data_IF_677621901259
#
_entry.id   IF_677621901259
#
_cell.length_a   1.000
_cell.length_b   1.000
_cell.length_c   1.000
_cell.angle_alpha   90.00
_cell.angle_beta   90.00
_cell.angle_gamma   90.00
#
_symmetry.space_group_name_H-M   'P 1'
#
loop_
_entity.id
_entity.type
_entity.pdbx_description
1 polymer ?
#
# COMPACT_ATOMS: atom_id res chain seq x y z
N UNK A 1 -2.35 4.45 12.74
CA UNK A 1 -1.78 4.50 11.84
C UNK A 1 -2.14 6.62 10.83
N UNK A 2 -2.90 7.34 12.53
CA UNK A 2 -2.50 8.77 12.11
C UNK A 2 -1.51 9.36 12.60
N UNK A 3 -0.55 8.76 13.47
CA UNK A 3 0.58 8.93 14.04
C UNK A 3 1.64 8.90 13.68
N UNK A 4 1.85 8.05 12.09
CA UNK A 4 2.64 8.41 10.91
C UNK A 4 2.39 9.03 9.92
N UNK A 5 1.17 10.09 9.62
CA UNK A 5 0.51 10.56 8.64
C UNK A 5 0.79 12.33 9.00
N UNK A 6 1.55 12.50 10.48
CA UNK A 6 0.92 13.85 11.20
C UNK A 6 2.17 14.80 10.00
N UNK A 7 3.20 14.61 9.80
CA UNK A 7 3.98 15.17 8.92
C UNK A 7 3.78 15.86 7.55
N UNK A 8 3.13 14.27 6.55
CA UNK A 8 2.15 14.74 5.63
C UNK A 8 1.02 15.74 5.57
N UNK A 9 0.57 15.17 6.83
CA UNK A 9 -1.29 16.33 7.25
C UNK A 9 -0.63 17.61 7.54
N UNK A 10 0.26 18.11 8.44
CA UNK A 10 0.93 19.79 8.37
C UNK A 10 1.42 20.44 7.58
N UNK A 11 2.46 19.19 6.38
CA UNK A 11 2.60 19.58 4.59
C UNK A 11 1.72 20.37 3.82
N UNK A 12 0.66 19.60 4.39
CA UNK A 12 -0.91 19.31 3.10
C UNK A 12 -1.55 20.52 3.80
N UNK A 13 -1.20 20.83 4.90
CA UNK A 13 -2.03 21.74 5.27
C UNK A 13 -0.98 23.40 5.12
N UNK A 14 -0.20 23.08 5.39
CA UNK A 14 0.78 24.31 4.58
C UNK A 14 0.59 24.97 3.16
N UNK A 15 0.75 23.69 2.42
CA UNK A 15 0.26 24.01 0.97
C UNK A 15 -1.46 24.14 0.65
N UNK A 16 -2.33 23.64 1.06
CA UNK A 16 -3.75 24.43 1.56
C UNK A 16 -3.71 25.77 1.78
N UNK A 17 -2.91 26.06 2.56
CA UNK A 17 -2.83 27.52 3.10
C UNK A 17 -2.20 28.06 1.92
N UNK A 18 -1.07 28.13 1.20
CA UNK A 18 -0.65 29.03 0.02
C UNK A 18 -0.99 29.04 -1.01
N UNK A 19 -2.26 27.57 -0.98
CA UNK A 19 -2.89 27.79 -2.11
C UNK A 19 -4.76 28.30 -1.83
N UNK A 20 -4.89 28.54 -0.57
CA UNK A 20 -5.68 29.19 -0.33
C UNK A 20 -5.75 31.22 -0.37
N UNK A 21 -4.31 30.91 -0.21
CA UNK A 21 -4.39 32.32 0.16
C UNK A 21 -4.27 32.88 -1.11
N UNK A 22 -3.56 32.17 -2.55
CA UNK A 22 -3.40 32.28 -3.79
C UNK A 22 -4.81 32.98 -4.67
N UNK A 23 -5.61 32.04 -4.16
CA UNK A 23 -7.05 31.63 -5.30
C UNK A 23 -8.35 32.55 -4.29
N UNK A 24 -8.01 32.43 -3.27
CA UNK A 24 -9.24 33.40 -2.21
C UNK A 24 -8.90 34.95 -1.83
N UNK A 25 -7.27 35.42 -1.50
CA UNK A 25 -6.80 35.96 -0.91
C UNK A 25 -6.89 37.77 -1.91
N UNK A 26 -7.28 37.48 -3.42
CA UNK A 26 -7.65 38.71 -4.28
C UNK A 26 -9.01 38.44 -4.44
N UNK A 27 -9.84 37.88 -3.95
CA UNK A 27 -11.33 37.30 -4.23
C UNK A 27 -12.01 38.35 -3.51
N UNK A 28 -11.51 39.06 -2.19
CA UNK A 28 -12.13 39.36 -1.20
C UNK A 28 -12.38 40.95 -1.28
N UNK A 29 -13.81 41.18 -1.77
CA UNK A 29 -13.43 42.71 -2.22
C UNK A 29 -14.36 43.25 -1.21
N UNK A 30 -15.11 45.20 -1.38
CA UNK A 30 -15.62 45.63 -0.76
C UNK A 30 -17.38 45.02 -0.42
N UNK A 31 -17.43 44.55 -1.86
CA UNK A 31 -19.02 43.75 -1.77
C UNK A 31 -19.31 42.33 -1.40
N UNK A 32 -17.97 41.73 -0.78
CA UNK A 32 -17.59 40.51 -0.23
C UNK A 32 -17.94 41.42 1.34
N UNK A 33 -17.14 42.12 1.61
CA UNK A 33 -17.04 42.85 3.26
C UNK A 33 -18.71 43.47 2.84
N UNK A 34 -19.38 44.00 2.94
CA UNK A 34 -20.51 44.72 2.93
C UNK A 34 -21.26 43.42 3.46
N UNK A 35 -21.88 42.67 2.51
CA UNK A 35 -22.32 41.09 2.53
C UNK A 35 -21.98 40.31 3.59
N UNK A 36 -20.75 40.53 4.16
CA UNK A 36 -20.27 39.94 5.57
C UNK A 36 -20.24 40.54 6.86
N UNK A 37 -20.65 41.61 6.43
CA UNK A 37 -20.78 42.78 7.91
C UNK A 37 -22.40 42.83 8.30
N UNK A 38 -23.35 42.50 7.00
CA UNK A 38 -24.71 42.69 7.04
C UNK A 38 -25.35 41.09 7.67
N UNK A 39 -24.69 40.31 6.97
CA UNK A 39 -24.57 38.32 7.96
C UNK A 39 -24.02 38.46 8.93
N UNK A 40 -23.12 39.39 9.94
CA UNK A 40 -22.44 38.85 10.97
C UNK A 40 -22.48 40.22 11.76
N UNK A 41 -24.11 40.51 12.19
CA UNK A 41 -24.35 41.88 12.61
C UNK A 41 -24.69 42.00 14.07
N UNK A 42 -24.40 40.46 14.82
CA UNK A 42 -23.72 40.21 16.02
C UNK A 42 -22.34 40.64 16.56
N UNK A 43 -21.46 41.29 15.30
CA UNK A 43 -20.33 41.27 16.10
C UNK A 43 -20.03 43.08 15.10
N UNK A 44 -18.90 43.59 15.96
CA UNK A 44 -18.80 45.09 15.77
C UNK A 44 -18.08 45.11 14.11
N UNK A 45 -18.83 46.26 13.60
CA UNK A 45 -18.34 46.46 11.96
C UNK A 45 -16.97 46.54 12.06
N UNK A 46 -16.55 47.45 12.99
CA UNK A 46 -14.90 47.62 12.80
C UNK A 46 -14.38 46.79 13.00
N UNK A 47 -14.85 45.36 13.69
CA UNK A 47 -14.13 44.08 13.95
C UNK A 47 -13.74 43.12 12.67
N UNK A 48 -15.22 43.09 11.65
CA UNK A 48 -15.55 42.13 10.58
C UNK A 48 -14.79 43.05 9.54
N UNK A 49 -14.42 44.36 9.59
CA UNK A 49 -13.40 45.04 8.36
C UNK A 49 -12.05 44.78 8.73
N UNK A 50 -11.88 45.21 10.27
CA UNK A 50 -10.33 44.44 10.35
C UNK A 50 -10.00 42.51 9.94
N UNK A 51 -10.73 42.03 10.66
CA UNK A 51 -10.63 40.82 9.74
C UNK A 51 -10.98 40.37 8.36
N UNK A 52 -11.51 41.15 7.55
CA UNK A 52 -11.67 40.59 6.20
C UNK A 52 -10.22 41.68 5.33
N UNK A 53 -10.11 42.65 5.89
CA UNK A 53 -8.72 43.43 5.72
C UNK A 53 -7.42 42.58 5.43
N UNK A 54 -7.23 41.54 6.49
CA UNK A 54 -6.29 40.71 6.08
C UNK A 54 -7.11 39.46 4.90
N UNK A 55 -7.14 39.46 3.87
CA UNK A 55 -7.89 39.13 2.97
C UNK A 55 -7.14 37.68 2.50
N UNK A 56 -5.22 38.30 2.48
CA UNK A 56 -4.48 36.99 2.09
C UNK A 56 -4.67 36.05 3.20
N UNK A 57 -4.53 36.33 4.27
CA UNK A 57 -4.81 35.90 5.78
C UNK A 57 -5.93 34.71 5.72
N UNK A 58 -7.25 35.60 5.35
CA UNK A 58 -8.50 35.00 5.30
C UNK A 58 -7.95 34.03 4.57
N UNK A 59 -7.58 33.89 3.28
CA UNK A 59 -7.94 33.12 2.40
C UNK A 59 -6.82 31.79 2.52
N UNK A 60 -5.71 32.14 3.11
CA UNK A 60 -5.20 31.04 3.81
C UNK A 60 -5.73 29.93 5.17
N UNK A 61 -6.58 30.43 5.61
CA UNK A 61 -7.03 29.88 6.89
C UNK A 61 -8.60 29.08 6.08
N UNK A 62 -9.14 29.88 5.20
CA UNK A 62 -10.33 28.72 3.99
C UNK A 62 -9.38 28.19 3.61
N UNK A 63 -8.23 28.04 2.55
CA UNK A 63 -8.05 27.10 1.84
C UNK A 63 -6.80 25.77 3.23
N UNK A 64 -6.22 25.95 4.12
CA UNK A 64 -5.95 25.17 4.88
C UNK A 64 -7.23 24.38 5.85
N UNK A 65 -8.75 24.97 6.17
CA UNK A 65 -9.37 24.78 6.81
C UNK A 65 -10.30 23.47 5.56
N UNK A 66 -10.38 24.05 4.53
CA UNK A 66 -11.11 23.14 3.58
C UNK A 66 -10.34 21.83 3.44
N UNK A 67 -8.92 21.85 3.65
CA UNK A 67 -7.81 20.53 3.00
C UNK A 67 -7.94 19.72 4.21
N UNK A 68 -8.08 20.35 6.07
CA UNK A 68 -8.17 19.98 7.03
C UNK A 68 -9.43 19.23 7.20
N UNK A 69 -10.49 19.54 6.78
CA UNK A 69 -11.67 18.65 6.96
C UNK A 69 -11.58 17.84 5.63
N UNK A 70 -11.15 17.85 4.54
CA UNK A 70 -11.37 16.36 3.73
C UNK A 70 -10.35 15.65 4.39
N UNK A 71 -9.04 15.99 4.50
CA UNK A 71 -8.30 14.84 5.62
C UNK A 71 -8.82 14.21 6.64
N UNK A 72 -9.69 14.92 7.50
CA UNK A 72 -10.32 14.58 8.94
C UNK A 72 -11.57 13.99 8.31
N UNK A 73 -12.26 13.95 7.15
CA UNK A 73 -12.90 12.90 6.78
C UNK A 73 -12.57 11.67 6.08
N UNK A 74 -11.22 11.56 5.84
CA UNK A 74 -10.07 10.21 4.85
C UNK A 74 -10.23 9.52 5.82
N UNK A 75 -9.65 10.06 7.40
CA UNK A 75 -9.39 9.53 8.63
C UNK A 75 -10.65 8.51 9.01
N UNK A 76 -11.92 9.65 9.14
CA UNK A 76 -12.77 9.07 9.61
C UNK A 76 -13.54 7.98 8.53
N UNK A 77 -13.54 7.88 7.18
CA UNK A 77 -13.51 6.98 6.34
C UNK A 77 -12.80 6.13 6.53
N UNK A 78 -11.44 5.93 6.64
CA UNK A 78 -10.77 4.77 6.81
C UNK A 78 -11.04 4.33 7.78
N UNK A 79 -11.28 4.91 9.41
CA UNK A 79 -11.30 4.41 10.44
C UNK A 79 -12.70 3.54 10.46
N UNK A 80 -13.80 4.22 9.93
CA UNK A 80 -15.03 3.52 10.01
C UNK A 80 -15.11 2.80 9.02
N UNK A 81 -14.49 2.36 8.11
CA UNK A 81 -14.36 1.97 6.96
C UNK A 81 -15.62 2.10 6.02
N UNK A 82 -15.93 3.72 6.10
CA UNK A 82 -17.63 4.09 5.34
C UNK A 82 -16.94 3.93 3.79
N UNK A 83 -18.19 3.48 3.17
CA UNK A 83 -17.81 3.14 1.57
C UNK A 83 -17.75 4.09 0.71
N UNK A 84 -16.96 5.01 -0.29
CA UNK A 84 -17.11 6.18 -1.17
C UNK A 84 -18.26 6.53 -1.50
N UNK A 85 -18.96 5.51 -1.64
CA UNK A 85 -20.48 6.34 -2.25
C UNK A 85 -21.46 6.81 -1.22
N UNK A 86 -20.76 5.85 0.08
CA UNK A 86 -21.96 6.95 1.21
C UNK A 86 -21.72 8.34 1.60
N UNK A 87 -19.92 9.09 0.95
CA UNK A 87 -19.70 9.80 1.14
C UNK A 87 -19.78 10.64 -0.13
N UNK A 88 -20.21 10.21 -1.11
CA UNK A 88 -20.85 10.63 -2.46
C UNK A 88 -21.79 11.27 -2.38
N UNK A 89 -23.00 10.36 -1.71
CA UNK A 89 -24.16 10.62 -1.53
C UNK A 89 -24.60 11.92 -0.05
N UNK A 90 -23.96 11.76 0.81
CA UNK A 90 -23.67 13.06 1.70
C UNK A 90 -22.76 14.15 0.93
N UNK A 91 -21.85 14.07 -0.10
CA UNK A 91 -21.52 15.09 -0.63
C UNK A 91 -22.63 16.02 -1.30
N UNK A 92 -24.02 14.88 -2.17
CA UNK A 92 -24.74 15.55 -2.75
C UNK A 92 -26.29 16.19 -2.25
N UNK A 93 -26.48 15.45 -0.94
CA UNK A 93 -27.92 15.59 -0.29
C UNK A 93 -28.01 16.76 1.09
N UNK A 94 -26.53 17.26 0.91
CA UNK A 94 -26.21 18.48 1.99
C UNK A 94 -25.28 19.55 1.51
N UNK A 95 -25.43 20.71 2.05
CA UNK A 95 -24.63 21.61 1.75
C UNK A 95 -23.00 21.21 2.29
N UNK A 96 -22.61 20.12 2.21
CA UNK A 96 -21.49 19.13 2.93
C UNK A 96 -20.65 20.11 2.78
N UNK A 97 -19.95 20.83 1.98
CA UNK A 97 -18.74 22.15 1.23
C UNK A 97 -18.60 22.66 2.88
N UNK A 98 -19.85 23.71 3.11
CA UNK A 98 -19.68 24.26 4.21
C UNK A 98 -19.41 23.40 5.52
N UNK A 99 -20.48 22.25 5.60
CA UNK A 99 -19.80 21.71 6.93
C UNK A 99 -18.21 21.34 7.24
N UNK A 100 -17.91 20.66 5.71
CA UNK A 100 -16.57 20.36 5.71
C UNK A 100 -15.89 21.38 6.11
N UNK A 101 -15.57 22.48 5.96
CA UNK A 101 -14.72 23.75 5.88
C UNK A 101 -15.14 24.35 7.20
N UNK A 102 -16.24 24.14 7.96
CA UNK A 102 -16.56 24.25 9.48
C UNK A 102 -15.79 23.62 10.14
N UNK A 103 -16.20 22.32 10.16
CA UNK A 103 -15.25 21.12 10.60
C UNK A 103 -13.75 21.43 10.24
N UNK A 104 -13.67 21.34 9.61
CA UNK A 104 -12.02 21.62 9.10
C UNK A 104 -11.21 22.95 10.26
N UNK A 105 -12.35 23.75 10.34
CA UNK A 105 -11.57 25.35 10.58
C UNK A 105 -12.26 25.27 11.72
N UNK A 106 -12.98 24.55 12.63
CA UNK A 106 -12.96 24.31 14.60
C UNK A 106 -11.90 23.29 14.76
N UNK A 107 -11.61 22.32 13.90
CA UNK A 107 -10.24 21.79 14.07
C UNK A 107 -9.45 22.04 13.99
N UNK A 108 -8.77 22.85 13.19
CA UNK A 108 -7.51 22.87 12.57
C UNK A 108 -6.37 23.29 13.49
N UNK A 109 -6.52 24.22 14.62
CA UNK A 109 -5.66 23.96 15.86
C UNK A 109 -5.57 23.19 16.48
N UNK A 110 -6.75 22.45 17.08
CA UNK A 110 -6.61 20.87 18.04
C UNK A 110 -5.60 19.88 16.67
N UNK A 111 -5.95 19.48 15.29
CA UNK A 111 -5.37 19.00 14.33
C UNK A 111 -3.68 19.75 14.64
N UNK A 112 -3.44 20.48 14.37
CA UNK A 112 -1.77 21.21 14.17
C UNK A 112 -1.17 20.71 15.65
N UNK A 113 -1.85 20.60 16.63
CA UNK A 113 -1.34 20.63 17.97
C UNK A 113 -1.11 18.66 18.13
N UNK A 114 -2.03 18.33 17.63
CA UNK A 114 -1.99 16.91 17.88
C UNK A 114 -1.04 16.33 16.93
N UNK A 115 -0.93 16.61 15.19
CA UNK A 115 -0.12 16.29 14.57
C UNK A 115 1.15 16.77 14.91
N UNK A 116 1.57 17.67 15.71
CA UNK A 116 2.95 18.39 16.05
C UNK A 116 3.66 17.30 17.16
N UNK A 117 2.75 17.04 18.13
CA UNK A 117 2.97 15.85 19.17
C UNK A 117 3.15 14.32 18.52
N UNK A 118 1.92 14.44 17.51
CA UNK A 118 2.34 12.65 16.73
C UNK A 118 3.24 12.28 16.31
N UNK A 119 4.25 13.58 15.67
CA UNK A 119 5.59 13.52 15.10
C UNK A 119 6.71 13.58 16.67
N UNK A 120 6.39 14.22 17.11
CA UNK A 120 7.74 13.88 17.85
C UNK A 120 7.48 12.07 18.94
N UNK A 121 6.17 11.81 19.22
CA UNK A 121 6.44 10.63 19.41
C UNK A 121 6.44 9.53 18.59
N UNK A 122 6.37 9.56 17.59
CA UNK A 122 6.92 8.58 16.33
C UNK A 122 8.05 8.53 16.38
N UNK A 123 8.77 9.85 16.42
CA UNK A 123 10.61 9.62 16.32
C UNK A 123 10.80 9.14 17.44
N UNK A 124 10.43 8.93 18.87
CA UNK A 124 10.95 8.50 20.17
C UNK A 124 10.47 6.97 19.63
N UNK A 125 8.96 6.23 19.17
CA UNK A 125 8.84 5.24 19.12
C UNK A 125 9.84 4.33 18.10
N UNK A 126 9.55 5.19 17.41
CA UNK A 126 10.66 4.55 15.99
C UNK A 126 12.10 4.04 16.50
N UNK A 127 12.47 4.95 17.40
CA UNK A 127 13.82 4.86 18.36
C UNK A 127 13.74 3.95 19.03
N UNK A 128 12.85 3.38 19.56
CA UNK A 128 12.94 2.01 20.61
C UNK A 128 12.55 1.17 20.08
N UNK A 129 11.89 0.55 18.76
CA UNK A 129 11.68 -0.80 17.82
C UNK A 129 12.74 -0.71 16.40
N UNK A 130 13.71 0.64 16.18
CA UNK A 130 14.52 0.16 15.13
C UNK A 130 15.96 0.21 15.66
N UNK A 131 16.13 -1.11 16.46
CA UNK A 131 17.82 -1.02 16.62
C UNK A 131 19.38 -1.05 15.57
N UNK A 132 18.53 -1.08 14.02
CA UNK A 132 19.38 -1.58 12.61
C UNK A 132 19.07 -0.84 11.58
N UNK A 133 17.76 -0.32 11.32
CA UNK A 133 17.91 0.64 9.82
C UNK A 133 18.13 2.05 9.86
N UNK A 134 19.33 2.63 9.62
CA UNK A 134 19.26 4.51 9.41
C UNK A 134 18.21 4.68 8.45
N UNK A 135 17.16 5.48 9.18
CA UNK A 135 16.61 5.90 8.41
C UNK A 135 15.25 5.69 7.54
N UNK A 136 14.90 4.46 7.49
CA UNK A 136 14.58 4.30 6.12
C UNK A 136 14.33 4.60 4.76
N UNK A 137 15.75 4.56 4.54
CA UNK A 137 16.52 4.12 3.19
C UNK A 137 16.00 3.70 2.25
N UNK A 138 15.38 3.75 0.90
CA UNK A 138 15.59 3.08 0.15
C UNK A 138 16.81 2.54 -0.63
N UNK A 139 17.76 3.53 0.02
CA UNK A 139 18.95 3.46 -0.61
C UNK A 139 20.06 2.33 0.07
N UNK A 140 19.57 2.37 1.51
CA UNK A 140 19.96 0.75 2.17
C UNK A 140 19.18 -0.22 2.00
N UNK A 141 18.20 -0.21 1.41
CA UNK A 141 17.38 -1.79 1.07
C UNK A 141 18.31 -2.03 -0.37
N UNK A 142 18.13 -1.30 -0.95
CA UNK A 142 19.35 -1.38 -2.21
C UNK A 142 20.87 -1.94 -1.82
N UNK A 143 21.37 -0.97 -1.11
CA UNK A 143 22.81 -1.51 -0.67
C UNK A 143 23.25 -3.13 -0.23
N UNK A 144 22.26 -3.76 1.11
CA UNK A 144 21.61 -4.78 1.42
C UNK A 144 21.35 -5.51 0.43
N UNK A 145 20.61 -5.50 -0.19
CA UNK A 145 20.25 -6.07 -1.55
C UNK A 145 21.30 -6.64 -2.53
N UNK A 146 22.07 -5.68 -2.82
CA UNK A 146 23.73 -5.65 -3.98
C UNK A 146 24.36 -6.68 -2.81
N UNK A 147 24.38 -6.60 -1.71
CA UNK A 147 25.31 -7.81 -0.90
C UNK A 147 24.85 -9.26 -0.41
N UNK A 148 24.00 -9.33 -0.83
CA UNK A 148 23.57 -10.99 -0.57
C UNK A 148 23.00 -11.69 -2.04
N UNK A 149 22.85 -10.71 -2.75
CA UNK A 149 21.97 -11.21 -4.46
C UNK A 149 22.37 -10.21 -5.65
N UNK A 150 22.74 -11.05 -6.80
CA UNK A 150 22.50 -10.35 -7.74
C UNK A 150 21.98 -9.62 -8.26
N UNK A 151 22.78 -8.73 -8.98
CA UNK A 151 22.17 -7.22 -9.52
C UNK A 151 21.90 -7.67 -10.82
N UNK A 152 20.84 -7.65 -11.63
CA UNK A 152 20.56 -7.90 -13.08
C UNK A 152 20.46 -6.64 -13.33
N UNK A 153 21.13 -5.97 -14.71
CA UNK A 153 21.39 -5.03 -15.43
C UNK A 153 20.47 -4.85 -16.79
N UNK A 154 20.64 -5.82 -17.05
CA UNK A 154 19.72 -6.06 -18.41
C UNK A 154 17.99 -6.08 -18.07
N UNK A 155 17.44 -5.97 -17.26
CA UNK A 155 16.27 -5.95 -16.88
C UNK A 155 16.15 -4.03 -16.96
N UNK A 156 17.20 -3.28 -17.05
CA UNK A 156 17.20 -1.74 -17.07
C UNK A 156 16.24 -0.88 -18.20
N UNK A 157 16.03 -1.30 -19.22
CA UNK A 157 15.68 -1.06 -20.30
C UNK A 157 14.21 -1.03 -19.91
N UNK A 158 13.36 -2.36 -19.68
CA UNK A 158 12.09 -2.56 -19.32
C UNK A 158 11.69 -1.68 -18.14
N UNK A 159 12.64 -1.91 -16.92
CA UNK A 159 12.16 -0.79 -15.57
C UNK A 159 12.19 0.38 -16.17
N UNK A 160 12.69 1.04 -16.57
CA UNK A 160 12.54 2.25 -17.29
C UNK A 160 11.99 2.89 -18.21
N UNK A 161 11.10 1.64 -19.24
CA UNK A 161 10.33 1.69 -20.30
C UNK A 161 8.91 1.81 -19.14
N UNK A 162 8.74 1.07 -17.82
CA UNK A 162 7.61 0.78 -17.36
C UNK A 162 7.31 2.00 -16.15
N UNK A 163 8.72 2.73 -15.90
CA UNK A 163 8.57 4.22 -15.13
C UNK A 163 8.07 5.11 -15.97
N UNK A 164 8.63 5.04 -16.87
CA UNK A 164 8.22 6.47 -18.48
C UNK A 164 6.88 6.37 -18.54
N UNK A 165 6.04 4.97 -18.68
CA UNK A 165 4.44 4.93 -19.27
C UNK A 165 3.88 5.61 -17.48
N UNK A 166 4.45 4.84 -16.17
CA UNK A 166 3.54 5.20 -15.12
C UNK A 166 4.00 6.59 -14.64
N UNK A 167 4.71 7.33 -15.08
CA UNK A 167 5.23 9.33 -14.81
C UNK A 167 3.70 9.44 -16.28
N UNK A 168 3.87 9.45 -17.04
CA UNK A 168 2.88 9.55 -18.14
C UNK A 168 1.51 9.81 -17.75
N UNK A 169 1.09 8.58 -16.89
CA UNK A 169 0.03 8.33 -16.53
C UNK A 169 -0.41 9.06 -15.33
N UNK A 170 0.81 9.28 -14.36
CA UNK A 170 0.54 9.93 -13.18
C UNK A 170 0.61 11.55 -13.34
N UNK A 171 1.25 11.79 -14.27
CA UNK A 171 1.23 13.68 -14.99
C UNK A 171 -0.39 13.69 -15.94
N UNK A 172 -0.89 12.97 -16.55
CA UNK A 172 -2.28 13.14 -17.11
C UNK A 172 -3.33 12.69 -15.75
N UNK A 173 -3.04 12.26 -14.75
CA UNK A 173 -3.64 12.05 -13.71
C UNK A 173 -4.15 13.31 -12.57
N UNK A 174 -2.48 14.44 -12.66
CA UNK A 174 -2.59 15.81 -12.16
C UNK A 174 -3.27 16.37 -13.10
N UNK A 175 -2.85 16.95 -14.23
CA UNK A 175 -3.43 17.42 -15.06
C UNK A 175 -4.98 17.53 -15.17
N UNK A 176 -5.56 16.43 -15.52
CA UNK A 176 -6.87 16.38 -15.14
C UNK A 176 -7.77 16.94 -13.84
N UNK A 177 -7.05 16.30 -12.82
CA UNK A 177 -7.52 17.11 -11.58
C UNK A 177 -7.20 18.38 -11.10
N UNK A 178 -6.48 18.75 -12.03
CA UNK A 178 -6.24 20.83 -12.02
C UNK A 178 -7.25 21.54 -12.74
N UNK A 179 -7.67 20.84 -14.00
CA UNK A 179 -8.66 21.22 -15.01
C UNK A 179 -10.17 20.76 -14.71
N UNK A 180 -10.44 19.87 -13.39
CA UNK A 180 -11.34 19.55 -12.62
C UNK A 180 -11.58 20.88 -12.23
N UNK A 181 -11.06 21.17 -10.86
CA UNK A 181 -10.88 22.29 -10.13
C UNK A 181 -11.14 23.99 -11.20
N UNK A 182 -10.45 23.93 -12.09
CA UNK A 182 -10.93 25.11 -13.12
C UNK A 182 -11.97 25.13 -13.53
N UNK A 183 -12.37 23.58 -13.75
CA UNK A 183 -14.05 23.48 -13.94
C UNK A 183 -15.18 23.95 -13.18
N UNK A 184 -14.97 24.08 -11.56
CA UNK A 184 -15.54 24.05 -10.42
C UNK A 184 -15.55 25.70 -10.53
N UNK A 185 -14.71 26.23 -11.18
CA UNK A 185 -14.77 28.11 -10.77
C UNK A 185 -15.61 28.46 -11.75
N UNK A 186 -16.14 28.25 -12.74
CA UNK A 186 -16.50 28.51 -14.15
C UNK A 186 -17.44 28.70 -14.27
N UNK A 187 -18.03 26.61 -14.09
CA UNK A 187 -19.37 26.19 -13.98
C UNK A 187 -20.44 26.45 -13.26
N UNK A 188 -21.45 27.12 -12.52
CA UNK A 188 -21.52 27.48 -11.60
C UNK A 188 -23.03 26.83 -11.73
N UNK A 189 -23.32 25.78 -12.94
CA UNK A 189 -25.05 25.27 -12.83
C UNK A 189 -24.64 23.50 -12.01
N UNK A 190 -24.70 23.56 -10.74
CA UNK A 190 -24.98 22.57 -10.12
C UNK A 190 -25.43 20.79 -10.97
N UNK A 191 -25.91 20.67 -11.98
CA UNK A 191 -26.20 19.90 -12.73
C UNK A 191 -25.24 19.41 -13.58
N UNK A 192 -24.82 20.55 -14.18
CA UNK A 192 -23.86 20.24 -15.35
C UNK A 192 -22.58 20.26 -14.87
N UNK A 193 -22.27 20.21 -13.46
CA UNK A 193 -20.69 20.39 -12.51
C UNK A 193 -21.28 18.43 -11.98
N UNK A 194 -21.76 18.12 -11.73
CA UNK A 194 -22.28 16.68 -11.24
C UNK A 194 -21.90 16.06 -12.79
N UNK A 195 -23.01 15.96 -13.70
CA UNK A 195 -22.41 15.31 -15.06
C UNK A 195 -20.64 15.25 -15.26
N UNK A 196 -20.43 16.20 -14.89
CA UNK A 196 -18.56 16.75 -15.57
C UNK A 196 -17.85 15.52 -14.39
N UNK A 197 -18.45 15.86 -13.05
CA UNK A 197 -17.64 14.98 -11.94
C UNK A 197 -17.59 13.47 -12.52
N UNK A 198 -18.78 12.77 -12.76
CA UNK A 198 -19.56 11.37 -12.95
C UNK A 198 -18.38 10.84 -13.94
N UNK A 199 -18.27 11.96 -15.23
CA UNK A 199 -17.71 11.30 -16.42
C UNK A 199 -16.45 11.15 -15.78
N UNK A 200 -15.98 12.46 -15.22
CA UNK A 200 -14.10 12.40 -14.26
C UNK A 200 -13.89 11.16 -13.75
N UNK A 201 -15.08 10.83 -12.99
CA UNK A 201 -14.94 9.50 -11.81
C UNK A 201 -14.70 8.18 -12.91
N UNK A 202 -15.63 8.24 -13.60
CA UNK A 202 -15.34 7.03 -14.87
C UNK A 202 -14.12 7.14 -15.41
N UNK A 203 -13.86 8.20 -16.20
CA UNK A 203 -12.28 8.33 -16.86
C UNK A 203 -11.31 8.14 -15.61
N UNK A 204 -11.16 8.43 -14.54
CA UNK A 204 -10.34 8.65 -13.34
C UNK A 204 -10.21 6.58 -13.11
N UNK A 205 -11.45 5.78 -13.07
CA UNK A 205 -11.58 4.22 -12.60
C UNK A 205 -10.75 4.10 -14.11
N UNK A 206 -10.82 3.84 -14.95
CA UNK A 206 -10.10 3.52 -16.77
C UNK A 206 -8.47 4.30 -16.36
N UNK A 207 -8.17 5.53 -15.95
CA UNK A 207 -6.66 6.05 -16.14
C UNK A 207 -5.88 4.94 -14.92
N UNK A 208 -6.76 4.57 -13.96
CA UNK A 208 -5.88 3.78 -12.61
C UNK A 208 -5.90 2.34 -12.99
N UNK A 209 -6.60 1.65 -13.94
CA UNK A 209 -6.19 0.41 -14.86
C UNK A 209 -5.15 0.57 -15.62
N UNK A 210 -5.11 1.42 -16.52
CA UNK A 210 -3.96 2.09 -17.47
C UNK A 210 -2.75 1.89 -16.57
N UNK A 211 -2.47 2.72 -15.63
CA UNK A 211 -1.30 3.18 -14.96
C UNK A 211 -1.07 1.29 -14.20
N UNK A 212 -2.23 0.85 -13.76
CA UNK A 212 -1.82 -0.96 -13.21
C UNK A 212 -0.84 -1.52 -14.44
N UNK A 213 -1.55 -1.39 -15.93
CA UNK A 213 -1.41 -2.13 -16.61
C UNK A 213 0.35 -2.28 -17.19
N UNK A 214 0.68 -1.06 -16.73
CA UNK A 214 2.18 -0.34 -17.10
C UNK A 214 2.90 -1.16 -16.39
N UNK A 215 2.21 -1.72 -14.73
CA UNK A 215 3.37 -2.40 -14.34
C UNK A 215 3.34 -3.93 -14.37
N UNK A 216 2.59 -4.43 -15.39
CA UNK A 216 2.48 -6.13 -15.10
C UNK A 216 3.71 -6.76 -15.91
N UNK A 217 4.91 -6.02 -16.65
CA UNK A 217 5.63 -6.27 -17.25
C UNK A 217 6.96 -6.67 -16.46
N UNK A 218 6.91 -5.88 -15.17
CA UNK A 218 7.42 -6.23 -13.72
C UNK A 218 6.97 -7.45 -13.10
N UNK A 219 5.62 -7.10 -13.07
CA UNK A 219 4.92 -8.28 -12.01
C UNK A 219 5.31 -9.69 -12.68
N UNK A 220 5.22 -9.58 -14.20
CA UNK A 220 5.11 -11.07 -14.78
C UNK A 220 6.67 -11.43 -14.89
N UNK A 221 8.05 -10.86 -14.45
CA UNK A 221 9.54 -11.38 -14.26
C UNK A 221 8.89 -12.40 -13.10
N UNK A 222 8.40 -12.49 -12.05
CA UNK A 222 8.07 -13.12 -10.81
C UNK A 222 6.89 -14.07 -10.89
N UNK A 223 5.62 -13.87 -11.31
CA UNK A 223 4.49 -14.22 -12.04
C UNK A 223 4.50 -15.20 -12.32
N UNK A 224 5.11 -15.54 -13.75
CA UNK A 224 5.34 -15.82 -15.24
C UNK A 224 6.52 -16.64 -15.17
N UNK A 225 7.39 -15.88 -15.32
CA UNK A 225 8.81 -16.35 -15.18
C UNK A 225 9.61 -16.93 -13.75
N UNK A 226 8.85 -16.71 -12.86
CA UNK A 226 9.92 -17.17 -11.54
C UNK A 226 10.84 -16.64 -10.91
N UNK A 227 11.30 -15.10 -11.93
CA UNK A 227 12.28 -14.62 -11.56
C UNK A 227 12.64 -13.96 -10.34
N UNK A 228 12.54 -14.29 -9.52
CA UNK A 228 12.54 -12.89 -8.08
C UNK A 228 14.16 -11.70 -8.15
N UNK A 229 15.28 -12.80 -8.68
CA UNK A 229 16.36 -11.97 -8.98
C UNK A 229 16.15 -10.45 -10.12
N UNK A 230 15.34 -11.02 -11.50
CA UNK A 230 15.29 -10.09 -12.59
C UNK A 230 14.16 -9.12 -11.79
N UNK A 231 12.96 -9.61 -11.08
CA UNK A 231 11.81 -8.66 -10.03
C UNK A 231 12.65 -7.80 -9.79
N UNK A 232 13.07 -7.92 -8.57
CA UNK A 232 13.98 -6.88 -7.53
C UNK A 232 14.80 -6.24 -7.77
N UNK A 233 15.69 -6.25 -8.89
CA UNK A 233 16.20 -5.56 -9.85
C UNK A 233 15.54 -4.84 -10.64
N UNK A 234 15.06 -5.11 -11.01
CA UNK A 234 13.87 -4.23 -11.99
C UNK A 234 12.72 -3.00 -11.17
N UNK A 235 12.24 -3.23 -10.00
CA UNK A 235 11.70 -2.56 -8.81
C UNK A 235 12.60 -1.33 -8.66
N UNK A 236 13.95 -2.14 -8.19
CA UNK A 236 14.97 -0.88 -7.15
C UNK A 236 15.32 0.46 -8.79
N UNK A 237 15.41 -0.82 -10.16
CA UNK A 237 16.07 0.42 -11.30
C UNK A 237 14.68 1.43 -11.31
N UNK A 238 13.03 0.69 -11.23
CA UNK A 238 11.95 1.51 -11.74
C UNK A 238 12.00 2.41 -10.46
N UNK A 239 12.71 2.26 -9.32
CA UNK A 239 11.75 3.06 -7.65
C UNK A 239 13.24 4.21 -7.35
N UNK A 240 14.48 4.06 -8.16
CA UNK A 240 15.75 4.81 -8.37
C UNK A 240 15.58 5.81 -9.16
N UNK A 241 15.40 7.51 -7.89
CA UNK A 241 15.55 8.65 -9.20
C UNK A 241 16.63 9.56 -8.35
N UNK A 242 17.44 9.54 -9.64
CA UNK A 242 19.09 10.71 -9.28
C UNK A 242 19.93 9.31 -8.45
N UNK A 243 20.30 9.94 -7.40
CA UNK A 243 21.32 9.41 -6.19
C UNK A 243 20.13 8.74 -4.94
N UNK A 244 18.79 9.11 -5.46
CA UNK A 244 17.80 8.82 -4.11
C UNK A 244 16.78 7.56 -4.78
N UNK A 245 16.69 6.38 -3.79
CA UNK A 245 15.94 5.16 -3.72
C UNK A 245 14.31 5.25 -3.12
N UNK A 246 13.28 5.59 -3.57
CA UNK A 246 12.09 5.25 -2.46
C UNK A 246 11.14 4.18 -3.18
N UNK A 247 11.49 3.06 -2.86
CA UNK A 247 10.66 1.92 -2.96
C UNK A 247 9.06 1.87 -3.19
N UNK A 248 8.73 1.57 -4.40
CA UNK A 248 7.54 1.85 -4.64
C UNK A 248 6.64 0.37 -4.90
N UNK A 249 7.18 -0.61 -4.64
CA UNK A 249 6.36 -1.78 -5.02
C UNK A 249 7.33 -2.64 -4.14
N UNK A 250 6.75 -2.20 -2.72
CA UNK A 250 7.61 -2.75 -1.06
C UNK A 250 6.47 -4.38 -1.04
N UNK A 251 5.48 -4.79 -1.38
CA UNK A 251 5.40 -5.59 -1.07
C UNK A 251 5.51 -7.00 -2.35
N UNK A 252 5.59 -6.64 -3.59
CA UNK A 252 6.76 -7.32 -4.78
C UNK A 252 7.88 -7.72 -4.58
N UNK A 253 8.42 -6.69 -3.76
CA UNK A 253 9.83 -7.00 -3.77
C UNK A 253 10.31 -7.45 -2.15
N UNK A 254 9.25 -7.53 -1.07
CA UNK A 254 9.08 -8.52 -0.15
C UNK A 254 8.75 -9.80 -0.48
N UNK A 255 7.89 -10.20 -1.62
CA UNK A 255 7.99 -11.88 -2.16
C UNK A 255 8.97 -11.91 -2.84
N UNK A 256 9.60 -11.12 -3.58
CA UNK A 256 11.02 -11.46 -4.54
C UNK A 256 11.94 -11.99 -3.40
N UNK A 257 12.31 -10.91 -1.83
CA UNK A 257 13.58 -11.58 -1.01
C UNK A 257 12.77 -12.85 -0.37
N UNK A 258 11.55 -12.94 -0.18
CA UNK A 258 10.61 -14.81 0.71
C UNK A 258 11.48 -15.71 -0.42
N UNK A 259 11.41 -15.09 -1.81
CA UNK A 259 11.36 -16.43 -2.83
C UNK A 259 13.13 -16.13 -2.96
N UNK A 260 13.72 -15.26 -2.37
CA UNK A 260 15.17 -15.66 -2.39
C UNK A 260 16.19 -16.19 -1.08
N UNK A 261 14.96 -16.25 -0.07
CA UNK A 261 15.54 -16.86 0.96
C UNK A 261 15.85 -15.70 2.06
N UNK A 262 15.85 -14.36 1.77
CA UNK A 262 16.03 -13.56 2.52
C UNK A 262 14.89 -12.42 3.53
N UNK A 263 14.15 -13.29 4.30
CA UNK A 263 13.33 -12.75 5.27
C UNK A 263 13.70 -11.82 5.96
N UNK A 264 14.33 -11.29 6.19
CA UNK A 264 15.00 -9.88 7.25
C UNK A 264 14.60 -8.79 6.31
N UNK A 265 15.38 -8.82 4.41
CA UNK A 265 15.56 -8.00 4.08
C UNK A 265 13.66 -7.78 2.94
N UNK A 266 13.44 -8.94 3.78
CA UNK A 266 11.62 -8.62 2.96
C UNK A 266 10.83 -7.75 4.03
N UNK A 267 11.17 -8.08 5.27
CA UNK A 267 10.40 -7.15 6.49
C UNK A 267 10.75 -5.97 6.18
N UNK A 268 12.18 -5.53 5.86
CA UNK A 268 12.77 -4.45 5.79
C UNK A 268 12.02 -3.35 4.76
N UNK A 269 12.27 -4.17 3.88
CA UNK A 269 11.10 -3.90 2.52
C UNK A 269 10.02 -3.09 3.33
N UNK A 270 9.45 -4.43 3.73
CA UNK A 270 7.51 -4.08 4.30
C UNK A 270 6.88 -3.05 4.94
N UNK A 271 8.43 -3.11 6.03
CA UNK A 271 8.68 -1.55 6.94
C UNK A 271 8.37 -0.58 6.54
N UNK A 272 8.69 0.05 4.96
CA UNK A 272 9.05 1.24 4.41
C UNK A 272 7.47 1.62 3.64
N UNK A 273 6.58 0.41 3.93
CA UNK A 273 5.30 0.10 2.55
C UNK A 273 4.55 1.06 3.65
N UNK A 274 3.44 2.32 2.78
CA UNK A 274 2.39 2.80 3.41
C UNK A 274 1.46 2.02 3.59
N UNK A 275 0.86 1.67 4.65
CA UNK A 275 -0.35 1.11 4.66
C UNK A 275 -1.56 2.01 4.63
N UNK A 276 -2.30 1.72 3.63
CA UNK A 276 -3.48 2.62 3.19
C UNK A 276 -4.52 2.15 3.25
N UNK A 277 -5.06 1.05 3.15
CA UNK A 277 -6.58 0.41 2.91
C UNK A 277 -6.58 -0.77 3.16
N UNK A 278 -7.84 -1.77 3.71
CA UNK A 278 -7.65 -2.96 4.23
C UNK A 278 -7.38 -3.79 3.76
N UNK A 279 -7.23 -4.06 2.20
CA UNK A 279 -6.73 -4.95 1.36
C UNK A 279 -5.31 -4.84 1.42
N UNK A 280 -4.28 -3.76 1.31
CA UNK A 280 -2.67 -4.11 1.61
C UNK A 280 -2.45 -4.12 3.10
N UNK A 281 -3.05 -3.88 4.18
CA UNK A 281 -2.72 -4.41 5.45
C UNK A 281 -2.51 -6.21 5.29
N UNK A 282 -4.17 -6.64 4.97
CA UNK A 282 -4.09 -8.44 5.00
C UNK A 282 -2.72 -8.75 3.79
N UNK A 283 -2.22 -7.84 2.84
CA UNK A 283 -1.03 -8.55 2.26
C UNK A 283 0.11 -8.32 2.90
N UNK A 284 0.12 -7.48 3.86
CA UNK A 284 1.45 -6.72 4.58
C UNK A 284 1.37 -7.90 5.50
N UNK A 285 0.34 -8.49 6.18
CA UNK A 285 0.11 -9.05 7.40
C UNK A 285 0.40 -10.96 6.88
N UNK A 286 -0.20 -11.18 5.58
CA UNK A 286 0.40 -12.08 4.70
C UNK A 286 2.04 -12.38 4.98
N UNK A 287 2.70 -11.35 3.87
CA UNK A 287 4.15 -11.50 3.70
C UNK A 287 4.73 -11.34 4.88
N UNK A 288 4.17 -10.50 6.31
CA UNK A 288 5.24 -10.82 7.38
C UNK A 288 5.08 -11.77 8.13
N UNK A 289 4.03 -12.71 7.97
CA UNK A 289 3.71 -14.14 8.83
C UNK A 289 4.56 -15.06 7.76
N UNK A 290 4.57 -15.14 6.70
CA UNK A 290 5.69 -15.98 5.81
C UNK A 290 7.08 -15.33 6.31
N UNK A 291 7.22 -14.35 6.12
CA UNK A 291 9.02 -13.77 7.13
C UNK A 291 9.41 -14.19 7.88
N UNK A 292 8.12 -14.01 9.12
CA UNK A 292 7.85 -14.88 10.48
C UNK A 292 8.31 -16.20 10.87
N UNK A 293 7.69 -17.13 9.53
CA UNK A 293 7.49 -18.74 9.66
C UNK A 293 9.11 -18.82 9.43
N UNK A 294 9.59 -17.97 7.97
CA UNK A 294 10.91 -18.42 7.99
C UNK A 294 11.98 -18.19 9.09
N UNK A 295 12.08 -17.42 9.58
CA UNK A 295 12.70 -16.89 10.74
C UNK A 295 12.64 -17.57 12.26
N UNK A 296 11.41 -18.81 12.13
CA UNK A 296 11.13 -19.59 13.40
C UNK A 296 10.86 -18.98 14.64
N UNK A 297 9.97 -17.19 14.63
CA UNK A 297 9.05 -16.28 15.53
C UNK A 297 7.73 -17.25 15.35
N UNK A 298 7.16 -18.16 16.12
CA UNK A 298 6.09 -18.11 16.55
C UNK A 298 5.12 -17.61 17.20
N UNK A 299 5.34 -17.00 18.30
CA UNK A 299 5.26 -15.68 18.84
C UNK A 299 4.71 -14.84 17.89
N UNK A 300 5.35 -14.16 16.85
CA UNK A 300 5.25 -13.12 16.05
C UNK A 300 4.42 -13.74 15.26
N UNK A 301 3.99 -14.77 14.26
CA UNK A 301 3.09 -15.55 13.70
C UNK A 301 2.21 -15.30 14.00
N UNK A 302 1.85 -15.41 15.24
CA UNK A 302 0.48 -15.64 16.51
C UNK A 302 -0.07 -14.22 16.18
N UNK A 303 0.72 -13.36 16.69
CA UNK A 303 0.57 -12.10 16.46
C UNK A 303 0.20 -11.17 15.22
N UNK A 304 0.33 -12.06 13.75
CA UNK A 304 -0.11 -11.33 12.29
C UNK A 304 -1.73 -11.78 12.48
N UNK A 305 -1.61 -13.31 12.96
CA UNK A 305 -2.97 -13.97 13.00
C UNK A 305 -3.97 -12.85 13.34
N UNK A 306 -3.73 -12.41 15.13
CA UNK A 306 -4.50 -11.59 15.74
C UNK A 306 -4.80 -10.27 15.21
N UNK A 307 -3.71 -9.46 13.84
CA UNK A 307 -4.11 -8.36 13.21
C UNK A 307 -5.07 -8.51 12.50
N UNK A 308 -4.89 -9.81 11.58
CA UNK A 308 -5.80 -9.81 10.32
C UNK A 308 -6.70 -10.15 11.12
N UNK A 309 -7.23 -10.83 12.46
CA UNK A 309 -8.83 -11.33 12.46
C UNK A 309 -9.41 -10.20 13.05
N UNK A 310 -8.67 -8.80 13.80
CA UNK A 310 -8.83 -7.61 13.83
C UNK A 310 -8.83 -6.40 13.09
N UNK A 311 -8.40 -7.02 11.55
CA UNK A 311 -8.50 -6.04 10.57
C UNK A 311 -10.04 -5.58 9.84
N UNK A 312 -10.56 -4.84 10.12
CA UNK A 312 -11.77 -4.45 9.35
C UNK A 312 -12.47 -4.13 7.99
N UNK A 313 -12.39 -5.92 7.31
CA UNK A 313 -12.88 -5.50 5.66
C UNK A 313 -14.36 -4.91 5.68
N UNK A 314 -14.90 -3.84 4.56
CA UNK A 314 -15.84 -3.96 4.48
C UNK A 314 -15.73 -3.45 2.63
N UNK A 315 -15.76 -4.83 2.15
CA UNK A 315 -15.54 -5.17 0.42
C UNK A 315 -16.66 -6.25 0.57
N UNK A 316 -17.72 -5.69 1.05
CA UNK A 316 -18.66 -7.12 1.28
C UNK A 316 -18.09 -8.58 1.36
N UNK A 317 -18.95 -9.58 0.40
CA UNK A 317 -18.55 -10.79 0.43
C UNK A 317 -17.15 -10.92 0.20
N UNK A 318 -16.42 -10.47 -1.01
CA UNK A 318 -15.20 -10.50 -1.59
C UNK A 318 -13.96 -10.15 -0.67
N UNK A 319 -14.44 -9.18 0.56
CA UNK A 319 -13.49 -8.42 1.33
C UNK A 319 -13.50 -9.99 2.28
N UNK A 320 -14.32 -10.20 2.68
CA UNK A 320 -14.63 -11.48 4.01
C UNK A 320 -13.81 -12.55 3.67
N UNK A 321 -14.23 -12.96 2.13
CA UNK A 321 -12.93 -14.13 1.39
C UNK A 321 -11.83 -13.66 1.49
N UNK A 322 -11.49 -12.92 1.44
CA UNK A 322 -9.65 -11.99 1.14
C UNK A 322 -9.16 -12.80 2.53
N UNK A 323 -10.14 -11.82 3.81
CA UNK A 323 -10.01 -12.22 5.01
C UNK A 323 -9.53 -13.75 5.31
N UNK A 324 -10.65 -14.36 5.20
CA UNK A 324 -10.52 -15.83 5.41
C UNK A 324 -9.69 -16.42 4.61
N UNK A 325 -9.17 -16.10 3.52
CA UNK A 325 -8.12 -16.36 2.78
C UNK A 325 -6.52 -16.52 3.95
N UNK A 326 -6.52 -14.95 3.58
CA UNK A 326 -5.33 -14.48 4.86
C UNK A 326 -4.85 -15.33 5.77
N UNK A 327 -6.43 -15.91 6.81
CA UNK A 327 -6.37 -16.25 8.06
C UNK A 327 -5.99 -17.97 7.73
N UNK A 328 -6.84 -18.78 7.16
CA UNK A 328 -6.64 -19.78 6.08
C UNK A 328 -4.51 -20.21 6.21
N UNK A 329 -4.35 -18.97 5.85
CA UNK A 329 -2.57 -18.89 4.78
C UNK A 329 -1.81 -19.04 6.27
N UNK A 330 -1.85 -17.99 7.07
CA UNK A 330 -1.14 -17.53 8.47
C UNK A 330 -1.04 -18.93 8.74
N UNK A 331 -2.81 -19.31 9.50
CA UNK A 331 -2.74 -20.78 9.99
C UNK A 331 -2.36 -21.90 9.59
N UNK A 332 -2.36 -22.11 8.44
CA UNK A 332 -1.61 -23.20 7.84
C UNK A 332 0.33 -22.84 8.02
N UNK A 333 0.76 -22.02 8.47
CA UNK A 333 2.35 -21.51 8.61
C UNK A 333 2.61 -22.06 9.90
N UNK A 334 1.38 -21.70 11.24
CA UNK A 334 1.57 -21.95 11.94
C UNK A 334 1.47 -23.57 12.23
N UNK A 335 0.38 -24.25 11.93
CA UNK A 335 0.87 -25.57 11.43
C UNK A 335 1.79 -26.36 11.12
N UNK A 336 2.02 -25.80 9.98
CA UNK A 336 3.43 -26.01 9.57
C UNK A 336 4.71 -26.05 10.39
N UNK A 337 4.64 -25.23 11.35
CA UNK A 337 5.81 -24.89 12.84
C UNK A 337 5.38 -26.05 13.63
N UNK A 338 3.88 -26.12 14.19
CA UNK A 338 3.16 -27.37 15.02
C UNK A 338 3.90 -28.49 14.67
N UNK A 339 4.17 -29.05 13.20
CA UNK A 339 3.97 -30.59 12.27
C UNK A 339 3.12 -30.84 11.99
N UNK A 340 1.67 -30.19 12.34
CA UNK A 340 0.44 -31.03 11.79
C UNK A 340 0.44 -30.81 10.18
N UNK A 341 0.77 -31.92 9.67
CA UNK A 341 1.12 -32.21 8.67
C UNK A 341 -0.55 -32.12 7.56
N UNK A 342 -1.14 -33.28 8.04
CA UNK A 342 -2.45 -33.49 7.80
C UNK A 342 -3.04 -32.43 7.23
N UNK A 343 -3.52 -31.45 8.31
CA UNK A 343 -3.93 -29.89 8.31
C UNK A 343 -3.37 -28.98 7.16
N UNK A 344 -2.04 -29.16 6.70
CA UNK A 344 -1.32 -28.67 6.01
C UNK A 344 -1.45 -28.71 4.31
N UNK A 345 -1.33 -30.10 4.57
CA UNK A 345 -1.85 -31.01 2.82
C UNK A 345 -3.02 -30.89 2.73
N UNK A 346 -4.03 -30.79 3.88
CA UNK A 346 -5.57 -30.81 3.29
C UNK A 346 -5.66 -29.53 2.61
N UNK A 347 -4.83 -28.19 3.19
CA UNK A 347 -5.19 -27.08 2.95
C UNK A 347 -4.10 -26.73 1.32
N UNK A 348 -3.24 -27.23 1.30
CA UNK A 348 -2.76 -26.82 0.11
C UNK A 348 -3.37 -27.85 -1.19
N UNK A 349 -3.90 -28.97 -1.22
CA UNK A 349 -4.67 -29.59 -1.73
C UNK A 349 -5.84 -29.12 -2.22
N UNK A 350 -6.20 -28.40 -1.56
CA UNK A 350 -7.83 -27.29 -1.63
C UNK A 350 -7.39 -26.27 -2.20
N UNK A 351 -6.28 -25.25 -2.35
CA UNK A 351 -6.06 -23.98 -2.65
C UNK A 351 -5.51 -24.25 -4.34
N UNK A 352 -4.79 -25.52 -4.16
CA UNK A 352 -3.21 -25.74 -5.48
C UNK A 352 -4.68 -25.83 -6.73
N UNK A 353 -5.65 -26.65 -6.98
CA UNK A 353 -6.54 -26.39 -8.45
C UNK A 353 -6.99 -24.75 -8.83
N UNK A 354 -7.10 -23.70 -6.99
CA UNK A 354 -7.77 -22.96 -7.58
C UNK A 354 -6.21 -21.03 -8.35
N UNK A 355 -4.94 -21.83 -7.71
CA UNK A 355 -3.91 -20.89 -8.50
C UNK A 355 -3.66 -21.07 -9.62
N UNK A 356 -3.43 -19.36 -10.26
CA UNK A 356 -3.32 -19.29 -11.43
C UNK A 356 -1.63 -18.46 -11.67
N UNK A 357 -1.29 -18.11 -10.46
CA UNK A 357 0.27 -17.87 -10.84
C UNK A 357 1.41 -19.08 -10.92
N UNK A 358 2.12 -18.70 -11.63
CA UNK A 358 3.14 -20.04 -11.68
C UNK A 358 4.15 -20.11 -10.45
N UNK A 359 4.36 -18.82 -9.91
CA UNK A 359 4.93 -18.93 -8.40
C UNK A 359 4.64 -19.44 -7.41
N UNK A 360 2.85 -19.20 -6.98
CA UNK A 360 1.99 -19.72 -6.39
C UNK A 360 2.04 -21.38 -6.63
N UNK A 361 2.05 -22.11 -7.74
CA UNK A 361 2.10 -22.99 -7.70
C UNK A 361 3.34 -24.00 -7.43
N UNK A 362 4.66 -23.32 -7.64
CA UNK A 362 5.83 -23.56 -7.38
C UNK A 362 6.55 -23.32 -6.14
N UNK A 363 5.65 -22.73 -5.35
CA UNK A 363 5.27 -22.29 -3.47
C UNK A 363 4.84 -23.70 -3.30
N UNK A 364 3.35 -23.80 -3.93
CA UNK A 364 2.75 -24.40 -3.24
C UNK A 364 3.33 -26.23 -3.13
N UNK A 365 3.68 -27.09 -4.65
CA UNK A 365 4.12 -27.55 -5.02
C UNK A 365 5.23 -28.40 -3.69
N UNK A 366 6.24 -27.04 -3.54
CA UNK A 366 7.46 -26.88 -2.55
C UNK A 366 7.17 -27.42 -1.58
N UNK A 367 5.96 -26.94 -0.94
CA UNK A 367 5.16 -27.24 0.57
C UNK A 367 4.82 -28.82 0.72
N UNK A 368 4.11 -28.92 -0.64
CA UNK A 368 3.14 -30.37 -0.66
C UNK A 368 4.74 -31.31 -0.52
N UNK A 369 5.68 -31.19 -1.38
CA UNK A 369 7.28 -32.54 -1.82
C UNK A 369 7.64 -32.18 0.02
N UNK A 370 7.78 -31.68 0.55
CA UNK A 370 8.73 -31.53 1.92
C UNK A 370 7.54 -32.00 3.10
N UNK A 371 6.29 -31.85 3.26
CA UNK A 371 5.51 -32.57 3.78
C UNK A 371 5.54 -34.22 3.28
N UNK A 372 5.30 -34.59 2.16
CA UNK A 372 4.81 -35.94 1.76
C UNK A 372 6.21 -36.34 1.88
N UNK A 373 8.27 -35.68 1.89
CA UNK A 373 9.25 -36.27 2.22
C UNK A 373 8.99 -36.52 3.51
N UNK A 374 8.67 -35.72 4.61
CA UNK A 374 8.90 -36.21 5.96
C UNK A 374 7.95 -37.90 6.18
N UNK A 375 6.62 -37.38 5.46
CA UNK A 375 5.90 -38.80 5.95
C UNK A 375 7.09 -39.89 4.94
N UNK A 376 7.75 -40.24 4.52
CA UNK A 376 8.42 -40.91 3.64
C UNK A 376 7.65 -41.63 2.27
N UNK A 377 6.85 -40.36 1.79
CA UNK A 377 6.03 -40.87 0.88
C UNK A 377 7.17 -40.62 -0.28
N UNK A 378 7.90 -40.85 -1.09
CA UNK A 378 8.97 -40.80 -1.55
C UNK A 378 8.79 -41.10 -2.92
N UNK A 379 7.77 -41.76 -3.45
CA UNK A 379 7.82 -41.29 -4.78
C UNK A 379 6.94 -39.79 -5.05
N UNK A 380 5.63 -39.88 -4.51
CA UNK A 380 4.43 -38.52 -4.49
C UNK A 380 5.67 -37.05 -3.83
N UNK A 381 6.40 -37.48 -3.27
CA UNK A 381 7.58 -36.27 -3.01
C UNK A 381 8.79 -35.74 -4.15
N UNK A 382 8.87 -36.96 -4.79
CA UNK A 382 9.75 -36.97 -6.11
C UNK A 382 8.84 -36.02 -7.63
N UNK A 383 7.57 -36.25 -7.38
CA UNK A 383 6.46 -35.65 -8.59
C UNK A 383 6.80 -34.06 -7.91
N UNK A 384 6.37 -33.78 -7.00
CA UNK A 384 6.45 -32.83 -6.39
C UNK A 384 7.69 -31.49 -6.59
N UNK A 385 8.67 -32.20 -6.31
CA UNK A 385 10.13 -31.59 -6.39
C UNK A 385 10.74 -31.50 -7.94
N UNK A 386 10.36 -32.63 -8.42
CA UNK A 386 10.30 -32.50 -10.17
C UNK A 386 9.45 -31.06 -10.70
N UNK A 387 8.17 -31.35 -10.15
CA UNK A 387 7.69 -29.48 -11.08
C UNK A 387 8.41 -28.75 -10.48
N UNK A 388 9.24 -28.67 -9.00
CA UNK A 388 9.62 -27.10 -8.39
C UNK A 388 10.74 -27.04 -9.10
N UNK A 389 11.75 -28.05 -9.59
CA UNK A 389 13.21 -27.76 -10.11
C UNK A 389 12.99 -27.39 -11.86
N UNK A 390 11.69 -28.22 -11.94
CA UNK A 390 11.09 -27.38 -13.91
C UNK A 390 11.05 -25.66 -13.60
N UNK A 391 10.08 -25.84 -12.76
CA UNK A 391 9.16 -24.45 -13.22
C UNK A 391 9.57 -22.97 -11.82
N UNK A 392 10.75 -23.20 -11.35
CA UNK A 392 11.10 -22.71 -9.81
C UNK A 392 11.83 -21.14 -10.49
N UNK A 393 13.05 -21.59 -11.84
CA UNK A 393 13.60 -20.62 -12.39
C UNK A 393 14.86 -20.09 -11.32
N UNK A 394 14.84 -18.91 -10.98
CA UNK A 394 15.59 -18.64 -9.86
C UNK A 394 15.17 -18.62 -8.71
N UNK A 395 14.00 -18.77 -8.61
CA UNK A 395 13.33 -19.50 -7.02
C UNK A 395 14.73 -20.24 -6.09
N UNK A 396 14.42 -19.98 -4.71
CA UNK A 396 15.73 -20.75 -3.59
C UNK A 396 15.16 -22.06 -3.50
N UNK A 397 13.64 -22.16 -3.79
CA UNK A 397 13.03 -23.50 -3.70
C UNK A 397 14.02 -24.56 -5.13
N UNK A 398 13.99 -23.86 -6.10
CA UNK A 398 14.58 -24.93 -7.19
C UNK A 398 15.78 -25.71 -6.63
N UNK A 399 16.83 -25.08 -6.00
CA UNK A 399 17.87 -26.13 -5.30
C UNK A 399 17.85 -26.47 -4.34
N UNK A 400 16.69 -26.06 -3.52
CA UNK A 400 16.35 -26.78 -2.40
C UNK A 400 15.59 -28.19 -2.73
N UNK A 401 14.70 -28.01 -3.56
CA UNK A 401 14.01 -29.55 -4.15
C UNK A 401 15.08 -30.39 -4.71
N UNK A 402 16.06 -29.41 -6.03
CA UNK A 402 17.09 -30.47 -6.18
C UNK A 402 17.77 -31.44 -4.95
N UNK A 403 18.02 -30.96 -3.81
CA UNK A 403 18.85 -31.33 -2.91
C UNK A 403 17.85 -33.00 -2.22
N UNK A 404 16.87 -32.25 -1.73
CA UNK A 404 15.64 -33.50 -2.16
C UNK A 404 15.97 -34.48 -2.98
N UNK A 405 15.33 -34.17 -3.70
CA UNK A 405 15.47 -35.23 -5.17
C UNK A 405 16.62 -36.61 -5.25
N UNK A 406 18.00 -35.61 -5.04
CA UNK A 406 19.57 -35.77 -4.91
C UNK A 406 19.13 -37.15 -3.01
N UNK A 407 18.67 -36.37 -2.57
CA UNK A 407 17.86 -38.00 -1.21
C UNK A 407 17.54 -38.64 -1.50
N UNK A 408 15.95 -38.17 -1.98
CA UNK A 408 15.26 -39.84 -2.28
C UNK A 408 15.94 -40.55 -3.00
N UNK A 409 16.82 -40.26 -4.45
CA UNK A 409 17.35 -40.81 -5.21
C UNK A 409 18.42 -41.70 -4.25
N UNK A 410 18.99 -41.10 -3.59
CA UNK A 410 20.15 -42.48 -2.96
C UNK A 410 19.40 -43.29 -1.75
N UNK A 411 18.43 -43.20 -1.11
CA UNK A 411 17.56 -43.86 -0.76
C UNK A 411 16.77 -45.11 -1.41
N UNK A 412 16.50 -44.70 -2.72
CA UNK A 412 16.24 -45.60 -3.60
C UNK A 412 17.40 -46.62 -3.72
N UNK A 413 18.43 -46.56 -4.12
CA UNK A 413 19.92 -47.04 -4.77
C UNK A 413 20.22 -47.57 -3.13
N UNK A 414 20.29 -47.43 -2.44
CA UNK A 414 20.44 -48.20 -1.02
C UNK A 414 19.40 -48.82 -0.22
N UNK A 415 18.04 -49.04 -0.75
CA UNK A 415 16.99 -50.23 -1.03
C UNK A 415 17.15 -51.20 -1.62
N UNK A 416 17.85 -50.82 -3.21
CA UNK A 416 18.40 -51.88 -3.78
C UNK A 416 18.95 -52.83 -3.75
N UNK A 417 20.25 -52.07 -3.06
CA UNK A 417 21.25 -52.88 -2.46
C UNK A 417 20.87 -54.06 -1.35
#
# INVERSE_FOLDING_TARGET
>A
MWKYQCGRHLLSLLIGGVVGMLLFGSSINEETISWSVEVLNWLPEATVRSALSMSWLLGALIGASALNGVLLLIYLVQKFNISPMVLFLLFFLAPSFALILAVGALLLIPTIIVCIYGMIASRNAAAKNFRSLPNGNGNEVERVYRLHHAFKEDVSALALKCRKESDRWTAIYVLGLIALVCLTLIIQNLMVMFIVFLVYALLLTYLFRLRAQSLLPINALLFEQCDPIACASAILIFSRRGNRLNLKMNMLFAQCMLYLDDPQLAMDSLVLMRRGNSAAELNYQSLMAEANYRLGDQSALERNLEAVKSTKVNIGAAGNLMMQDTIAAIQNKIDLMNQHFDQCEAYYRKVLPQMKLRFQLVDAHYYLGMITFVRRDFDEAGEHFNYVVTNGNTMSYRERAQRYLDMIQRHIEAAAE
#
